data_IF_842313794243
#
_entry.id   IF_842313794243
#
_cell.length_a   1.000
_cell.length_b   1.000
_cell.length_c   1.000
_cell.angle_alpha   90.00
_cell.angle_beta   90.00
_cell.angle_gamma   90.00
#
_symmetry.space_group_name_H-M   'P 1'
#
loop_
_entity.id
_entity.type
_entity.pdbx_description
1 polymer ?
#
# COMPACT_ATOMS: atom_id res chain seq x y z
N UNK A 1 -23.82 -18.75 -39.37
CA UNK A 1 -23.46 -17.21 -39.64
C UNK A 1 -22.38 -17.45 -37.88
N UNK A 2 -20.85 -16.97 -38.25
CA UNK A 2 -20.07 -17.20 -37.10
C UNK A 2 -20.32 -16.43 -35.26
N UNK A 3 -19.80 -18.11 -35.01
CA UNK A 3 -19.72 -17.49 -33.43
C UNK A 3 -18.69 -16.69 -33.02
N UNK A 4 -18.71 -15.92 -32.07
CA UNK A 4 -18.26 -15.45 -30.95
C UNK A 4 -18.71 -15.37 -29.35
N UNK A 5 -18.37 -16.25 -28.09
CA UNK A 5 -17.31 -16.49 -27.38
C UNK A 5 -17.33 -15.22 -26.07
N UNK A 6 -17.78 -15.79 -24.97
CA UNK A 6 -17.19 -15.55 -23.72
C UNK A 6 -18.06 -14.37 -23.11
N UNK A 7 -18.22 -14.37 -21.87
CA UNK A 7 -18.49 -13.09 -20.65
C UNK A 7 -16.97 -12.25 -20.96
N UNK A 8 -17.24 -11.05 -20.45
CA UNK A 8 -15.82 -10.47 -20.94
C UNK A 8 -14.60 -10.68 -20.10
N UNK A 9 -13.60 -11.49 -20.31
CA UNK A 9 -12.69 -11.63 -20.09
C UNK A 9 -11.41 -10.28 -20.74
N UNK A 10 -11.70 -9.60 -19.89
CA UNK A 10 -10.42 -8.56 -19.40
C UNK A 10 -10.83 -7.19 -19.12
N UNK A 11 -11.37 -6.55 -17.80
CA UNK A 11 -10.94 -5.56 -17.65
C UNK A 11 -9.71 -5.25 -15.87
N UNK A 12 -8.23 -5.11 -16.65
CA UNK A 12 -7.50 -4.77 -15.44
C UNK A 12 -6.55 -5.43 -14.30
N UNK A 13 -6.06 -7.10 -14.57
CA UNK A 13 -4.94 -7.31 -13.83
C UNK A 13 -4.01 -6.58 -12.94
N UNK A 14 -4.36 -5.37 -12.56
CA UNK A 14 -3.44 -4.79 -11.68
C UNK A 14 -3.30 -4.97 -10.83
N UNK A 15 -1.74 -5.78 -10.41
CA UNK A 15 -1.09 -6.32 -9.46
C UNK A 15 -2.28 -6.49 -8.19
N UNK A 16 -2.69 -8.03 -8.03
CA UNK A 16 -3.56 -8.28 -6.97
C UNK A 16 -2.70 -8.49 -5.64
N UNK A 17 -2.71 -7.67 -4.95
CA UNK A 17 -2.92 -7.32 -3.51
C UNK A 17 -4.02 -8.37 -3.08
N UNK A 18 -3.70 -9.63 -2.20
CA UNK A 18 -4.28 -10.08 -1.77
C UNK A 18 -5.09 -9.50 -0.91
N UNK A 19 -6.60 -10.02 -0.89
CA UNK A 19 -7.85 -9.10 0.33
C UNK A 19 -7.12 -9.35 1.62
N UNK A 20 -7.22 -8.06 2.23
CA UNK A 20 -6.65 -8.23 3.48
C UNK A 20 -5.04 -7.43 3.56
N UNK A 21 -4.50 -7.03 2.33
CA UNK A 21 -3.58 -6.76 2.29
C UNK A 21 -3.69 -4.89 1.74
N UNK A 22 -2.61 -4.29 2.04
CA UNK A 22 -2.56 -2.89 0.88
C UNK A 22 -1.16 -2.57 0.65
N UNK A 23 -0.39 -2.05 -0.49
CA UNK A 23 0.32 -1.30 -1.13
C UNK A 23 0.83 -0.11 -0.45
N UNK A 24 1.94 -0.16 0.26
CA UNK A 24 2.30 0.80 0.45
C UNK A 24 3.57 1.56 0.25
N UNK A 25 3.74 3.04 -0.37
CA UNK A 25 5.10 3.06 -1.21
C UNK A 25 6.11 4.36 0.16
N UNK A 26 6.83 3.63 0.14
CA UNK A 26 7.75 4.55 1.21
C UNK A 26 8.53 4.97 0.89
N UNK A 27 9.43 6.51 0.61
CA UNK A 27 11.07 6.92 0.64
C UNK A 27 10.74 8.28 0.02
N UNK A 28 11.95 8.95 -0.50
CA UNK A 28 12.08 10.48 -0.55
C UNK A 28 11.39 10.22 -2.14
N UNK A 29 10.81 11.14 -2.83
CA UNK A 29 10.40 11.53 -4.13
C UNK A 29 10.41 10.56 -5.35
N UNK A 30 11.79 10.34 -5.43
CA UNK A 30 11.97 9.49 -6.80
C UNK A 30 12.56 7.89 -6.39
N UNK A 31 12.72 7.57 -5.14
CA UNK A 31 13.25 6.14 -4.64
C UNK A 31 11.86 5.99 -3.52
N UNK A 32 10.62 5.19 -4.69
CA UNK A 32 10.04 4.73 -3.46
C UNK A 32 9.77 3.19 -3.72
N UNK A 33 10.13 2.57 -2.51
CA UNK A 33 9.65 1.31 -2.40
C UNK A 33 8.68 0.84 -1.93
N UNK A 34 7.80 -0.04 -2.65
CA UNK A 34 6.64 -0.62 -2.61
C UNK A 34 6.68 -1.66 -1.65
N UNK A 35 5.92 -1.57 -0.08
CA UNK A 35 5.63 -2.65 0.72
C UNK A 35 4.74 -3.35 0.22
N UNK A 36 4.37 -4.64 0.74
CA UNK A 36 2.76 -5.11 0.77
C UNK A 36 2.71 -5.32 2.26
N UNK A 37 1.68 -4.61 3.19
CA UNK A 37 1.32 -4.81 4.73
C UNK A 37 -0.16 -5.32 4.48
N UNK A 38 -0.15 -6.33 5.33
CA UNK A 38 -1.80 -7.03 5.76
C UNK A 38 -2.64 -5.29 6.08
N UNK A 39 -3.89 -5.17 6.30
CA UNK A 39 -4.71 -3.94 6.34
C UNK A 39 -4.46 -4.10 8.29
N UNK A 40 -4.18 -4.86 9.00
CA UNK A 40 -4.28 -5.12 9.63
C UNK A 40 -3.29 -3.91 10.87
N UNK A 41 -2.42 -3.69 10.04
CA UNK A 41 -1.13 -2.55 10.37
C UNK A 41 -1.94 -1.08 10.16
N UNK A 42 -2.70 -1.21 9.15
CA UNK A 42 -3.38 0.33 9.18
C UNK A 42 -3.96 0.82 10.52
N UNK A 43 -4.88 -0.27 11.37
CA UNK A 43 -5.11 -0.14 12.52
C UNK A 43 -4.34 0.17 13.72
N UNK A 44 -3.17 0.12 13.34
CA UNK A 44 -2.07 0.38 14.23
C UNK A 44 -2.08 1.77 14.25
N UNK A 45 -2.13 2.30 15.54
CA UNK A 45 -1.62 3.28 16.38
C UNK A 45 -1.07 4.35 15.40
N UNK A 46 0.42 3.62 15.53
CA UNK A 46 1.39 4.25 14.73
C UNK A 46 1.40 4.31 13.50
N UNK A 47 1.18 2.93 12.76
CA UNK A 47 0.82 2.94 11.31
C UNK A 47 -0.58 4.37 10.97
N UNK A 48 -1.09 4.81 10.91
CA UNK A 48 -1.94 5.91 11.43
C UNK A 48 -1.06 7.52 11.56
N UNK A 49 -0.18 7.33 12.44
CA UNK A 49 0.10 8.69 12.18
C UNK A 49 1.29 8.94 10.78
N UNK A 50 1.52 7.76 10.16
CA UNK A 50 2.65 7.77 9.26
C UNK A 50 1.84 8.23 8.19
N UNK A 51 0.28 7.49 7.95
CA UNK A 51 -1.04 7.54 7.03
C UNK A 51 -1.25 9.44 7.29
N UNK A 52 -1.21 10.14 8.59
CA UNK A 52 -1.34 11.49 8.85
C UNK A 52 -0.42 12.24 7.96
N UNK A 53 1.22 11.84 8.45
CA UNK A 53 1.87 12.78 7.55
C UNK A 53 2.02 12.67 6.04
N UNK A 54 1.43 11.27 5.76
CA UNK A 54 1.05 11.07 4.26
C UNK A 54 0.38 11.99 3.43
N UNK A 55 -1.25 12.37 4.55
CA UNK A 55 -2.05 12.43 4.23
C UNK A 55 -1.91 14.41 3.77
N UNK A 56 -1.07 15.00 5.01
CA UNK A 56 -0.65 16.17 5.06
C UNK A 56 0.65 16.66 4.14
N UNK A 57 1.52 16.12 3.33
CA UNK A 57 2.33 16.21 2.51
C UNK A 57 2.13 15.61 0.87
N UNK A 58 1.36 14.89 0.55
CA UNK A 58 0.71 14.60 -0.43
C UNK A 58 -0.48 14.27 -0.71
N UNK A 59 -1.84 14.58 0.24
CA UNK A 59 -2.76 14.98 0.24
C UNK A 59 -4.10 13.54 -0.37
N UNK A 60 -4.79 13.82 -1.33
CA UNK A 60 -5.30 12.91 -2.03
C UNK A 60 -4.93 12.22 -3.24
N UNK A 61 -4.01 13.06 -3.84
CA UNK A 61 -3.09 12.92 -5.44
C UNK A 61 -2.55 11.81 -5.20
N UNK A 62 -2.95 10.25 -5.16
CA UNK A 62 -2.18 9.34 -5.36
C UNK A 62 -2.15 8.88 -6.61
N UNK A 63 -1.29 9.32 -7.98
CA UNK A 63 -1.54 8.46 -9.31
C UNK A 63 -0.97 6.92 -9.02
N UNK A 64 -0.86 6.24 -8.53
CA UNK A 64 -0.45 5.18 -8.31
C UNK A 64 -1.59 4.26 -7.71
N UNK A 65 -2.52 4.76 -7.14
CA UNK A 65 -3.67 4.16 -6.81
C UNK A 65 -3.57 3.18 -5.15
N UNK A 66 -2.18 3.44 -4.63
CA UNK A 66 -1.78 2.80 -3.23
C UNK A 66 -1.32 3.89 -2.25
N UNK A 67 -1.00 3.64 -1.06
CA UNK A 67 -1.11 4.77 -0.02
C UNK A 67 1.08 5.17 -0.14
N UNK A 68 0.85 6.22 -0.24
CA UNK A 68 2.42 6.56 -0.30
C UNK A 68 2.57 7.53 1.21
N UNK A 69 3.77 7.14 1.83
CA UNK A 69 4.54 7.32 3.21
C UNK A 69 5.66 8.17 2.88
N UNK A 70 5.68 9.19 3.06
CA UNK A 70 7.06 10.51 3.40
C UNK A 70 7.63 10.17 4.55
N UNK A 71 8.10 9.04 4.82
CA UNK A 71 9.44 8.59 5.38
C UNK A 71 10.26 8.07 5.01
N UNK A 72 11.60 7.99 5.89
CA UNK A 72 12.49 6.96 5.54
C UNK A 72 11.94 5.32 5.68
N UNK A 73 12.53 4.79 4.88
CA UNK A 73 12.51 3.49 4.63
C UNK A 73 13.09 2.54 6.12
N UNK A 74 13.99 3.25 6.54
CA UNK A 74 14.26 2.89 7.91
C UNK A 74 13.66 2.90 9.09
N UNK A 75 12.94 4.13 8.97
CA UNK A 75 11.56 4.92 10.05
C UNK A 75 10.17 3.56 9.71
N UNK A 76 10.36 3.21 8.72
CA UNK A 76 8.99 2.61 8.11
C UNK A 76 9.39 0.97 9.01
N UNK A 77 10.63 0.25 8.31
CA UNK A 77 11.26 -0.75 8.90
C UNK A 77 11.36 -0.87 9.97
N UNK A 78 11.88 0.21 10.91
CA UNK A 78 11.33 0.26 12.55
C UNK A 78 10.13 0.01 13.19
N UNK A 79 8.97 0.14 12.27
CA UNK A 79 7.56 0.69 12.91
C UNK A 79 7.51 -1.23 12.78
N UNK A 80 7.24 -1.68 11.01
CA UNK A 80 6.75 -2.88 11.27
C UNK A 80 7.60 -3.78 12.25
N UNK A 81 8.74 -3.86 12.35
CA UNK A 81 9.53 -4.78 13.77
C UNK A 81 9.13 -4.47 14.39
N UNK A 82 8.72 -3.73 15.15
CA UNK A 82 8.20 -3.23 16.06
C UNK A 82 6.58 -3.67 16.23
N UNK A 83 5.58 -3.72 15.09
CA UNK A 83 4.81 -4.42 14.80
C UNK A 83 4.16 -5.90 14.95
N UNK A 84 5.43 -6.40 14.14
CA UNK A 84 5.14 -7.43 13.96
C UNK A 84 5.46 -8.49 15.67
N UNK A 85 5.87 -8.10 16.35
CA UNK A 85 6.50 -8.36 17.86
C UNK A 85 4.68 -8.94 18.14
N UNK A 86 3.65 -8.48 17.92
CA UNK A 86 2.10 -8.97 18.10
C UNK A 86 1.79 -10.50 17.06
N UNK A 87 2.60 -11.13 16.64
CA UNK A 87 2.73 -12.21 15.84
C UNK A 87 2.87 -13.46 16.52
N UNK A 88 3.01 -13.32 17.88
CA UNK A 88 3.54 -14.57 18.57
C UNK A 88 2.59 -14.78 19.46
#
# INVERSE_FOLDING_TARGET
MRNKNGPPSSTTTSGLVPKGHVAVYVGERMEKTRFVVPISYLNHPLFRQFLNCAEEEFGFHHPMGGLTIPCREEAFLHLISCTEEQNY
#
